data_IF_587388215802
#
_entry.id   IF_587388215802
#
_cell.length_a   1.000
_cell.length_b   1.000
_cell.length_c   1.000
_cell.angle_alpha   90.00
_cell.angle_beta   90.00
_cell.angle_gamma   90.00
#
_symmetry.space_group_name_H-M   'P 1'
#
loop_
_entity.id
_entity.type
_entity.pdbx_description
1 polymer ?
#
# COMPACT_ATOMS: atom_id res chain seq x y z
N UNK A 1 -57.16 -6.53 59.54
CA UNK A 1 -56.25 -5.60 59.27
C UNK A 1 -54.53 -5.77 59.51
N UNK A 2 -54.43 -6.41 58.69
CA UNK A 2 -52.72 -6.04 58.99
C UNK A 2 -52.05 -7.32 57.87
N UNK A 3 -51.57 -6.99 56.51
CA UNK A 3 -50.78 -7.82 55.77
C UNK A 3 -50.82 -6.57 54.41
N UNK A 4 -49.93 -5.74 54.51
CA UNK A 4 -50.08 -4.58 53.40
C UNK A 4 -48.56 -3.85 53.76
N UNK A 5 -47.56 -4.05 54.28
CA UNK A 5 -46.13 -3.25 54.18
C UNK A 5 -45.27 -3.34 54.09
N UNK A 6 -44.89 -5.23 53.25
CA UNK A 6 -43.55 -5.72 53.26
C UNK A 6 -43.41 -6.18 51.66
N UNK A 7 -43.72 -4.90 50.20
CA UNK A 7 -43.34 -5.19 49.54
C UNK A 7 -42.62 -4.40 47.97
N UNK A 8 -42.16 -3.25 49.20
CA UNK A 8 -41.85 -2.09 48.49
C UNK A 8 -39.66 -2.00 48.31
N UNK A 9 -39.09 -2.81 49.05
CA UNK A 9 -37.99 -2.48 48.94
C UNK A 9 -36.88 -3.95 49.19
N UNK A 10 -37.55 -4.31 48.03
CA UNK A 10 -36.46 -4.93 46.98
C UNK A 10 -36.51 -5.05 45.38
N UNK A 11 -36.68 -3.74 45.11
CA UNK A 11 -36.96 -3.20 43.52
C UNK A 11 -35.90 -2.52 43.20
N UNK A 12 -35.03 -2.03 44.51
CA UNK A 12 -33.96 -1.23 43.94
C UNK A 12 -32.74 -1.54 43.90
N UNK A 13 -32.06 -2.55 44.27
CA UNK A 13 -30.83 -3.17 44.51
C UNK A 13 -30.47 -4.19 43.41
N UNK A 14 -31.45 -4.41 42.36
CA UNK A 14 -31.12 -5.00 41.02
C UNK A 14 -30.58 -4.38 40.03
N UNK A 15 -30.93 -2.66 40.05
CA UNK A 15 -30.63 -1.93 38.56
C UNK A 15 -29.10 -1.75 38.87
N UNK A 16 -28.69 -1.48 40.23
CA UNK A 16 -26.91 -1.02 40.04
C UNK A 16 -26.04 -1.97 39.66
N UNK A 17 -26.51 -3.24 40.27
CA UNK A 17 -25.30 -3.88 39.52
C UNK A 17 -25.41 -4.42 38.32
N UNK A 18 -25.79 -4.47 37.02
CA UNK A 18 -26.17 -4.46 35.68
C UNK A 18 -25.24 -3.13 34.95
N UNK A 19 -25.37 -1.93 35.40
CA UNK A 19 -24.60 -1.26 34.68
C UNK A 19 -23.34 -0.99 35.01
N UNK A 20 -22.54 -1.66 36.08
CA UNK A 20 -21.48 -2.24 36.31
C UNK A 20 -21.02 -2.75 35.64
N UNK A 21 -21.45 -3.70 34.72
CA UNK A 21 -20.69 -4.63 33.97
C UNK A 21 -20.64 -4.63 32.60
N UNK A 22 -20.89 -3.65 32.40
CA UNK A 22 -21.10 -2.71 30.81
C UNK A 22 -20.31 -2.29 30.28
N UNK A 23 -18.58 -1.49 31.18
CA UNK A 23 -17.85 -0.95 31.05
C UNK A 23 -16.92 -1.75 31.17
N UNK A 24 -16.32 -2.59 31.14
CA UNK A 24 -15.35 -3.78 31.43
C UNK A 24 -14.55 -4.49 30.10
N UNK A 25 -15.72 -4.59 29.14
CA UNK A 25 -14.95 -5.19 27.84
C UNK A 25 -14.48 -3.93 26.76
N UNK A 26 -13.73 -3.20 27.08
CA UNK A 26 -12.98 -2.66 26.00
C UNK A 26 -11.49 -1.72 26.30
N UNK A 27 -10.88 -2.80 26.97
CA UNK A 27 -9.74 -2.74 26.84
C UNK A 27 -8.86 -4.01 26.23
N UNK A 28 -8.77 -3.97 24.80
CA UNK A 28 -8.45 -5.21 23.90
C UNK A 28 -6.94 -4.87 24.62
N UNK A 29 -6.78 -6.15 24.81
CA UNK A 29 -5.01 -6.58 25.52
C UNK A 29 -4.40 -6.67 23.51
N UNK A 30 -3.86 -5.24 24.25
CA UNK A 30 -2.88 -5.44 23.22
C UNK A 30 -1.55 -6.44 23.29
N UNK A 31 -2.03 -8.04 22.63
CA UNK A 31 -1.28 -8.69 22.56
C UNK A 31 -0.28 -8.53 22.10
N UNK A 32 1.09 -8.06 23.08
CA UNK A 32 2.23 -7.96 22.50
C UNK A 32 2.53 -9.24 21.68
N UNK A 33 2.07 -9.90 20.67
CA UNK A 33 2.83 -11.25 19.93
C UNK A 33 4.81 -10.82 19.79
N UNK A 34 5.17 -11.84 19.96
CA UNK A 34 6.65 -12.06 19.65
C UNK A 34 6.65 -11.02 18.32
N UNK A 35 7.73 -9.61 18.98
CA UNK A 35 8.05 -9.12 18.19
C UNK A 35 8.73 -9.30 16.80
N UNK A 36 8.08 -9.43 15.62
CA UNK A 36 8.73 -9.83 14.30
C UNK A 36 9.96 -8.90 14.40
N UNK A 37 11.11 -9.27 13.92
CA UNK A 37 12.33 -8.82 13.36
C UNK A 37 11.94 -8.35 12.38
N UNK A 38 11.89 -7.52 11.24
CA UNK A 38 11.85 -7.36 10.31
C UNK A 38 12.86 -7.10 9.77
N UNK A 39 13.62 -6.94 8.10
CA UNK A 39 14.93 -6.55 7.64
C UNK A 39 15.42 -5.54 8.27
N UNK A 40 16.44 -5.98 8.07
CA UNK A 40 17.51 -4.49 8.72
C UNK A 40 17.01 -3.48 8.65
N UNK A 41 17.26 -2.14 9.37
CA UNK A 41 17.42 -0.81 8.77
C UNK A 41 18.94 -0.76 8.67
N UNK A 42 19.29 -0.33 7.48
CA UNK A 42 20.72 0.37 6.82
C UNK A 42 21.04 1.99 7.56
N UNK A 43 22.10 1.96 7.67
CA UNK A 43 22.71 3.82 7.70
C UNK A 43 21.78 4.22 6.88
N UNK A 44 21.79 3.95 5.51
CA UNK A 44 20.89 4.78 4.12
C UNK A 44 19.83 4.44 3.93
N UNK A 45 18.89 3.62 4.82
CA UNK A 45 17.69 3.84 5.02
C UNK A 45 17.17 4.68 5.82
N UNK A 46 17.76 4.55 7.40
CA UNK A 46 17.72 5.83 8.15
C UNK A 46 18.22 7.02 7.97
N UNK A 47 18.62 7.27 7.35
CA UNK A 47 19.48 8.47 6.52
C UNK A 47 17.79 9.02 6.07
N UNK A 48 17.96 8.36 4.72
CA UNK A 48 16.08 8.63 3.90
C UNK A 48 15.17 8.59 4.58
N UNK A 49 14.92 8.17 5.60
CA UNK A 49 13.60 8.47 6.49
C UNK A 49 13.79 9.74 7.50
N UNK A 50 14.80 10.12 7.72
CA UNK A 50 15.24 11.27 8.21
C UNK A 50 15.44 12.53 7.46
N UNK A 51 15.43 12.13 6.28
CA UNK A 51 15.33 13.49 5.21
C UNK A 51 14.13 13.48 4.51
N UNK A 52 12.96 12.59 4.78
CA UNK A 52 11.24 12.83 4.71
C UNK A 52 10.85 14.00 5.51
N UNK A 53 10.21 15.24 4.49
CA UNK A 53 10.10 16.53 5.71
C UNK A 53 8.24 16.43 5.06
N UNK A 54 7.84 16.72 6.26
CA UNK A 54 6.59 17.25 6.06
C UNK A 54 6.18 18.49 5.64
N UNK A 55 7.31 19.57 6.49
CA UNK A 55 7.33 21.16 4.95
C UNK A 55 7.15 21.01 3.60
N UNK A 56 8.10 19.55 2.99
CA UNK A 56 8.07 19.56 1.20
C UNK A 56 6.50 19.47 0.59
N UNK A 57 6.43 18.22 2.05
CA UNK A 57 4.38 17.39 1.90
C UNK A 57 3.38 18.65 2.15
N UNK A 58 3.72 19.48 2.49
CA UNK A 58 2.64 20.55 2.89
C UNK A 58 2.73 21.26 1.57
N UNK A 59 4.05 22.00 1.15
CA UNK A 59 4.28 22.93 -0.17
C UNK A 59 3.56 22.19 -1.05
N UNK A 60 3.89 20.86 -1.44
CA UNK A 60 3.38 20.40 -2.35
C UNK A 60 2.05 20.14 -2.58
N UNK A 61 0.91 19.95 -1.33
CA UNK A 61 -0.63 19.84 -1.61
C UNK A 61 -0.99 21.59 -1.62
N UNK A 62 0.15 22.46 -1.07
CA UNK A 62 -0.94 23.65 -0.91
C UNK A 62 -0.50 24.35 -2.26
N UNK A 63 0.30 23.66 -3.30
CA UNK A 63 0.87 24.32 -4.27
C UNK A 63 -0.05 23.57 -5.52
N UNK A 64 -0.65 21.57 -5.12
CA UNK A 64 -1.64 21.44 -6.41
C UNK A 64 -2.70 22.23 -5.95
N UNK A 65 -3.22 22.55 -4.82
CA UNK A 65 -4.80 23.50 -4.65
C UNK A 65 -4.88 24.44 -5.13
N UNK A 66 -3.48 25.08 -5.36
CA UNK A 66 -3.40 26.58 -5.82
C UNK A 66 -3.92 26.59 -7.49
N UNK A 67 -4.32 25.15 -8.05
CA UNK A 67 -4.75 25.34 -9.17
C UNK A 67 -6.63 25.36 -9.62
N UNK A 68 -6.34 25.28 -8.17
CA UNK A 68 -8.34 25.67 -8.08
C UNK A 68 -8.97 24.12 -8.62
N UNK A 69 -8.74 23.66 -9.53
CA UNK A 69 -9.60 22.48 -9.44
C UNK A 69 -8.03 21.46 -10.71
N UNK A 70 -8.51 19.89 -10.49
CA UNK A 70 -7.65 19.31 -11.02
C UNK A 70 -7.90 18.09 -11.95
N UNK A 71 -9.79 18.61 -11.84
CA UNK A 71 -10.52 17.46 -12.23
C UNK A 71 -10.07 16.75 -13.83
N UNK A 72 -10.26 15.91 -13.95
CA UNK A 72 -9.62 14.76 -15.53
C UNK A 72 -10.55 15.74 -16.89
N UNK A 73 -11.52 16.36 -16.34
CA UNK A 73 -12.63 17.27 -17.65
C UNK A 73 -11.82 18.73 -17.34
N UNK A 74 -11.50 19.22 -16.82
CA UNK A 74 -10.77 20.47 -16.43
C UNK A 74 -9.64 20.80 -17.76
N UNK A 75 -9.50 22.30 -17.79
CA UNK A 75 -8.45 23.10 -18.32
C UNK A 75 -7.24 22.18 -18.80
N UNK A 76 -7.05 21.63 -20.05
CA UNK A 76 -5.58 21.39 -20.45
C UNK A 76 -4.60 22.32 -21.10
N UNK A 77 -4.65 23.66 -21.02
CA UNK A 77 -3.73 24.66 -21.85
C UNK A 77 -3.83 25.73 -20.62
N UNK A 78 -4.76 25.97 -19.38
CA UNK A 78 -4.53 27.33 -18.97
C UNK A 78 -2.98 26.57 -18.07
N UNK A 79 -2.51 27.65 -17.99
CA UNK A 79 -0.95 27.68 -17.76
C UNK A 79 -0.92 28.00 -15.85
N UNK A 80 -2.27 28.36 -15.48
CA UNK A 80 -2.68 28.73 -13.87
C UNK A 80 -3.83 27.56 -12.70
N UNK A 81 -4.39 27.10 -13.97
CA UNK A 81 -5.65 26.55 -13.34
C UNK A 81 -5.66 25.13 -14.32
N UNK A 82 -6.44 23.42 -13.49
CA UNK A 82 -6.75 22.64 -14.18
C UNK A 82 -5.41 21.31 -14.27
N UNK A 83 -6.21 20.33 -15.04
CA UNK A 83 -5.69 19.40 -14.78
C UNK A 83 -4.14 19.32 -15.20
N UNK A 84 -3.96 20.45 -16.92
CA UNK A 84 -2.74 20.29 -17.70
C UNK A 84 -1.89 21.52 -16.72
N UNK A 85 -2.45 22.41 -15.99
CA UNK A 85 -1.28 22.90 -15.48
C UNK A 85 -1.10 22.43 -14.42
N UNK A 86 -1.51 21.34 -13.74
CA UNK A 86 -0.83 20.46 -12.36
C UNK A 86 -0.16 19.53 -12.82
N UNK A 87 -0.11 19.03 -14.02
CA UNK A 87 0.22 17.88 -15.12
C UNK A 87 1.88 18.05 -15.38
N UNK A 88 1.83 19.91 -15.67
CA UNK A 88 3.09 20.01 -16.15
C UNK A 88 3.91 20.61 -15.14
N UNK A 89 3.44 20.72 -13.68
CA UNK A 89 4.25 21.40 -12.79
C UNK A 89 4.87 20.08 -12.44
N UNK A 90 3.79 19.04 -11.94
CA UNK A 90 4.17 17.93 -11.51
C UNK A 90 5.66 17.31 -12.11
N UNK A 91 5.33 17.28 -13.89
CA UNK A 91 6.60 16.78 -14.87
C UNK A 91 7.67 17.48 -14.57
N UNK A 92 7.58 19.12 -14.31
CA UNK A 92 8.75 19.66 -13.84
C UNK A 92 9.63 19.19 -12.76
N UNK A 93 8.57 19.40 -11.82
CA UNK A 93 9.17 18.77 -10.50
C UNK A 93 10.34 17.46 -10.08
N UNK A 94 9.45 16.49 -10.86
CA UNK A 94 10.52 15.51 -11.12
C UNK A 94 11.10 15.32 -12.39
N UNK A 95 11.29 16.31 -13.08
CA UNK A 95 12.45 16.55 -13.85
C UNK A 95 13.82 17.51 -12.88
N UNK A 96 13.33 18.08 -12.02
CA UNK A 96 14.16 18.55 -11.17
C UNK A 96 15.15 17.62 -10.15
N UNK A 97 14.06 16.96 -9.82
CA UNK A 97 14.59 15.41 -8.95
C UNK A 97 15.05 14.91 -10.11
N UNK A 98 14.87 14.51 -10.81
CA UNK A 98 15.65 13.29 -11.63
C UNK A 98 17.32 14.09 -11.77
N UNK A 99 17.64 15.51 -12.15
CA UNK A 99 18.64 16.02 -12.50
C UNK A 99 19.59 15.50 -11.23
N UNK A 100 19.53 15.55 -10.07
CA UNK A 100 19.84 14.76 -8.83
C UNK A 100 19.76 13.68 -8.92
N UNK A 101 19.79 12.41 -9.44
CA UNK A 101 20.16 11.55 -9.42
C UNK A 101 21.12 10.82 -10.15
N UNK A 102 22.02 11.52 -10.86
CA UNK A 102 23.29 11.24 -11.49
C UNK A 102 23.00 10.64 -12.69
N UNK A 103 21.91 10.72 -13.25
CA UNK A 103 21.47 10.17 -14.65
C UNK A 103 20.82 8.92 -14.59
N UNK A 104 20.27 8.21 -13.24
CA UNK A 104 19.66 6.71 -12.84
C UNK A 104 18.14 7.27 -12.98
N UNK A 105 17.49 8.19 -13.07
CA UNK A 105 16.03 8.48 -12.85
C UNK A 105 15.54 9.27 -14.30
N UNK A 106 15.05 8.81 -15.03
CA UNK A 106 13.87 8.85 -16.60
C UNK A 106 12.30 9.45 -16.03
N UNK A 107 12.26 10.57 -16.96
CA UNK A 107 11.09 11.26 -16.36
C UNK A 107 10.28 11.58 -17.85
N UNK A 108 9.06 10.71 -17.95
CA UNK A 108 7.93 11.06 -18.82
C UNK A 108 6.76 11.40 -18.71
N UNK A 109 5.84 11.88 -19.60
CA UNK A 109 4.62 12.26 -19.85
C UNK A 109 4.01 11.27 -20.99
N UNK A 110 2.89 10.84 -20.42
CA UNK A 110 2.30 9.38 -20.96
C UNK A 110 1.30 9.71 -21.15
N UNK A 111 1.13 10.17 -22.14
CA UNK A 111 -0.67 10.66 -22.63
C UNK A 111 -1.37 9.79 -23.78
N UNK A 112 -2.76 9.63 -23.91
CA UNK A 112 -3.38 9.12 -24.50
C UNK A 112 -4.87 9.56 -24.48
N UNK A 113 -5.51 9.50 -25.71
CA UNK A 113 -6.99 10.07 -25.66
C UNK A 113 -8.10 8.77 -25.15
N UNK A 114 -8.69 9.36 -23.85
CA UNK A 114 -9.51 8.43 -23.57
C UNK A 114 -10.98 9.10 -24.19
N UNK A 115 -11.80 7.57 -24.87
CA UNK A 115 -12.76 7.53 -25.80
C UNK A 115 -14.03 8.14 -24.67
N UNK A 116 -15.15 8.34 -25.52
CA UNK A 116 -16.92 8.56 -24.91
C UNK A 116 -16.71 7.28 -24.11
N UNK A 117 -16.96 7.72 -22.78
CA UNK A 117 -18.04 7.10 -21.82
C UNK A 117 -18.76 7.63 -20.87
N UNK A 118 -18.70 6.62 -20.02
CA UNK A 118 -19.94 7.10 -18.51
C UNK A 118 -19.73 8.72 -18.11
N UNK A 119 -18.58 8.35 -17.61
CA UNK A 119 -17.74 10.13 -17.18
C UNK A 119 -17.00 10.36 -17.72
N UNK A 120 -16.97 10.30 -19.05
CA UNK A 120 -15.77 10.81 -19.86
C UNK A 120 -16.70 11.49 -21.51
N UNK A 121 -18.03 12.71 -21.26
CA UNK A 121 -18.53 13.16 -22.10
C UNK A 121 -18.03 13.60 -23.48
N UNK A 122 -16.95 13.91 -23.81
CA UNK A 122 -16.00 13.97 -24.70
C UNK A 122 -14.52 13.33 -25.07
N UNK A 123 -14.10 12.78 -26.02
CA UNK A 123 -12.70 12.16 -26.13
C UNK A 123 -11.69 13.42 -25.39
N UNK A 124 -11.06 12.79 -24.14
CA UNK A 124 -10.60 13.59 -23.45
C UNK A 124 -9.02 13.57 -23.07
N UNK A 125 -7.93 13.52 -23.49
CA UNK A 125 -6.27 13.55 -23.10
C UNK A 125 -6.11 12.85 -21.90
N UNK A 126 -5.28 12.57 -21.42
CA UNK A 126 -5.02 11.73 -20.50
C UNK A 126 -3.87 11.63 -20.22
N UNK A 127 -3.14 12.35 -19.09
CA UNK A 127 -1.60 11.94 -18.99
C UNK A 127 -1.07 11.83 -17.42
N UNK A 128 -0.28 11.00 -17.68
CA UNK A 128 0.54 10.49 -16.49
C UNK A 128 1.50 11.02 -16.19
N UNK A 129 2.53 10.77 -15.35
CA UNK A 129 3.74 11.33 -15.29
C UNK A 129 4.31 10.20 -14.53
N UNK A 130 5.62 9.76 -15.40
CA UNK A 130 5.84 8.30 -14.72
C UNK A 130 7.34 8.69 -14.59
N UNK A 131 8.13 8.55 -13.21
CA UNK A 131 9.80 8.78 -12.92
C UNK A 131 9.93 7.50 -12.68
N UNK A 132 11.10 7.11 -13.51
CA UNK A 132 11.61 5.64 -13.44
C UNK A 132 13.16 6.27 -12.64
N UNK A 133 13.43 5.33 -11.39
CA UNK A 133 14.56 5.44 -10.82
C UNK A 133 15.62 3.94 -11.34
N UNK A 134 16.51 3.95 -12.34
CA UNK A 134 16.86 2.77 -12.52
C UNK A 134 17.37 2.02 -12.12
N UNK A 135 17.16 0.64 -11.32
CA UNK A 135 18.17 -0.52 -10.50
C UNK A 135 19.59 -1.11 -11.08
N UNK A 136 20.02 -0.93 -10.38
CA UNK A 136 21.67 -0.53 -10.73
C UNK A 136 22.62 -2.25 -10.56
N UNK A 137 21.59 -3.54 -10.52
CA UNK A 137 22.12 -4.74 -9.93
C UNK A 137 21.40 -5.47 -11.24
N UNK A 138 22.44 -6.09 -12.24
CA UNK A 138 22.32 -6.47 -13.58
C UNK A 138 20.75 -7.11 -13.39
N UNK A 139 21.06 -8.48 -12.26
CA UNK A 139 20.17 -9.09 -11.81
C UNK A 139 18.71 -8.99 -11.19
N UNK A 140 18.80 -8.12 -10.43
CA UNK A 140 17.81 -7.32 -10.19
C UNK A 140 17.03 -5.81 -10.97
N UNK A 141 17.81 -5.48 -11.92
CA UNK A 141 16.99 -3.88 -12.40
C UNK A 141 16.16 -4.20 -13.56
N UNK A 142 15.03 -5.64 -14.02
CA UNK A 142 14.32 -5.67 -14.61
C UNK A 142 13.07 -5.78 -13.04
N UNK A 143 13.10 -6.09 -12.38
CA UNK A 143 11.88 -6.54 -11.15
C UNK A 143 11.66 -4.47 -10.65
N UNK A 144 10.05 -4.32 -10.53
CA UNK A 144 9.98 -3.07 -10.64
C UNK A 144 9.37 -2.54 -9.24
N UNK A 145 8.93 -1.78 -8.73
CA UNK A 145 8.39 -1.86 -7.58
C UNK A 145 8.08 0.10 -7.80
N UNK A 146 6.05 0.15 -8.34
CA UNK A 146 5.48 0.88 -8.33
C UNK A 146 5.06 1.53 -7.35
N UNK A 147 5.46 2.84 -7.20
CA UNK A 147 4.60 3.79 -6.02
C UNK A 147 3.53 5.03 -6.83
N UNK A 148 2.50 4.74 -6.22
CA UNK A 148 1.67 6.07 -6.72
C UNK A 148 0.60 6.74 -5.91
N UNK A 149 0.02 8.29 -6.89
CA UNK A 149 -0.98 8.43 -6.32
C UNK A 149 -1.57 9.24 -7.55
N UNK A 150 -2.74 9.90 -7.26
CA UNK A 150 -3.89 10.63 -8.68
C UNK A 150 -3.49 12.16 -8.30
N UNK A 151 -3.65 12.80 -9.88
CA UNK A 151 -3.19 13.62 -9.96
C UNK A 151 -4.95 14.52 -10.01
N UNK A 152 -5.80 13.84 -10.85
CA UNK A 152 -7.27 14.53 -10.56
C UNK A 152 -7.48 14.65 -9.37
N UNK A 153 -8.62 15.14 -8.70
CA UNK A 153 -9.52 15.62 -8.02
C UNK A 153 -11.04 15.81 -8.74
N UNK A 154 -11.91 15.85 -7.81
CA UNK A 154 -12.99 15.90 -8.32
C UNK A 154 -14.40 16.16 -6.75
N UNK A 155 -15.26 17.34 -7.22
CA UNK A 155 -16.05 17.95 -6.64
C UNK A 155 -17.50 16.78 -6.23
N UNK A 156 -18.90 16.93 -5.98
CA UNK A 156 -20.26 16.12 -5.68
C UNK A 156 -20.40 15.68 -6.83
N UNK A 157 -20.18 16.36 -8.15
CA UNK A 157 -20.86 16.13 -9.51
C UNK A 157 -19.54 15.62 -10.01
N UNK A 158 -19.36 14.63 -10.56
CA UNK A 158 -18.03 14.09 -11.20
C UNK A 158 -17.95 14.15 -12.42
N UNK A 159 -18.79 14.85 -13.13
CA UNK A 159 -18.44 15.51 -14.55
C UNK A 159 -18.14 17.27 -14.04
N UNK A 160 -18.15 17.66 -13.30
CA UNK A 160 -18.41 19.34 -12.93
C UNK A 160 -16.78 19.85 -13.19
N UNK A 161 -16.03 19.65 -14.64
CA UNK A 161 -14.53 20.02 -14.31
C UNK A 161 -14.27 21.65 -14.47
N UNK A 162 -15.33 22.46 -13.94
CA UNK A 162 -15.07 23.93 -13.85
C UNK A 162 -14.94 24.61 -12.25
N UNK A 163 -15.81 24.36 -10.87
CA UNK A 163 -16.02 24.31 -9.94
C UNK A 163 -14.48 24.12 -9.03
N UNK A 164 -14.32 25.00 -8.08
CA UNK A 164 -13.24 24.39 -7.28
C UNK A 164 -13.24 23.05 -6.54
N UNK A 165 -12.06 21.82 -6.65
CA UNK A 165 -11.75 20.84 -6.71
C UNK A 165 -10.24 20.69 -5.94
N UNK A 166 -10.09 21.24 -4.54
CA UNK A 166 -8.76 21.57 -3.68
C UNK A 166 -8.33 20.12 -3.95
N UNK A 167 -8.94 18.82 -3.93
CA UNK A 167 -8.44 17.52 -3.49
C UNK A 167 -7.24 17.46 -2.65
N UNK A 168 -7.17 18.31 -1.87
CA UNK A 168 -5.94 17.94 -0.67
C UNK A 168 -5.32 16.64 -0.16
N UNK A 169 -7.08 16.13 0.40
CA UNK A 169 -6.86 14.47 1.18
C UNK A 169 -6.55 14.05 -0.10
N UNK A 170 -8.03 13.91 -1.17
CA UNK A 170 -8.11 13.12 -2.70
C UNK A 170 -7.98 13.48 -3.72
N UNK A 171 -6.49 13.29 -4.60
CA UNK A 171 -5.15 13.07 -3.70
C UNK A 171 -4.49 13.59 -3.98
N UNK A 172 -4.36 14.82 -3.70
CA UNK A 172 -2.64 15.98 -3.36
C UNK A 172 -1.80 14.90 -2.54
N UNK A 173 -2.63 14.57 -1.00
CA UNK A 173 -1.15 13.79 -0.71
C UNK A 173 -0.61 12.60 -0.51
N UNK A 174 -1.36 11.68 -1.74
CA UNK A 174 -0.35 10.37 -2.27
C UNK A 174 0.43 11.21 -3.21
N UNK A 175 0.11 12.28 -4.20
CA UNK A 175 0.82 12.95 -5.20
C UNK A 175 1.89 13.39 -4.06
N UNK A 176 1.88 14.12 -2.97
CA UNK A 176 3.03 14.92 -2.38
C UNK A 176 3.79 13.71 -1.54
N UNK A 177 3.17 12.46 -1.44
CA UNK A 177 3.97 11.25 -1.43
C UNK A 177 5.38 10.82 -1.86
N UNK A 178 4.14 10.51 -3.32
CA UNK A 178 5.52 9.98 -4.20
C UNK A 178 6.37 10.97 -4.95
N UNK A 179 6.03 12.55 -4.37
CA UNK A 179 7.29 13.10 -5.26
C UNK A 179 8.21 13.89 -3.84
N UNK A 180 7.81 13.10 -2.43
CA UNK A 180 8.83 13.38 -1.95
C UNK A 180 9.80 12.26 -1.28
N UNK A 181 8.79 10.93 -1.87
CA UNK A 181 9.63 9.92 -2.14
C UNK A 181 10.37 9.92 -3.07
N UNK A 182 9.96 10.42 -4.55
CA UNK A 182 11.41 10.35 -5.40
C UNK A 182 12.32 11.07 -5.41
N UNK A 183 12.01 12.10 -4.39
CA UNK A 183 13.37 13.43 -3.85
C UNK A 183 13.85 12.91 -3.07
N UNK A 184 13.86 12.14 -2.00
CA UNK A 184 14.95 11.58 -1.46
C UNK A 184 15.09 10.23 -1.86
N UNK A 185 14.87 9.06 -2.78
CA UNK A 185 15.32 8.22 -3.44
C UNK A 185 16.11 8.29 -4.55
N UNK A 186 16.09 9.51 -5.37
CA UNK A 186 16.66 10.25 -6.05
C UNK A 186 18.85 10.18 -6.32
N UNK A 187 18.84 9.95 -5.06
CA UNK A 187 20.62 10.51 -5.01
C UNK A 187 20.88 9.11 -4.54
N UNK A 188 19.69 7.99 -4.47
CA UNK A 188 20.52 6.42 -3.45
C UNK A 188 20.67 5.51 -4.74
N UNK A 189 21.09 4.49 -4.98
CA UNK A 189 21.12 3.58 -5.46
C UNK A 189 20.52 2.57 -5.27
N UNK A 190 19.83 1.67 -5.63
CA UNK A 190 19.32 0.77 -5.36
C UNK A 190 19.33 -1.04 -6.53
N UNK A 191 19.35 -1.40 -6.14
CA UNK A 191 19.31 -3.24 -6.77
C UNK A 191 18.38 -3.24 -8.19
N UNK A 192 17.20 -2.74 -7.45
CA UNK A 192 15.64 -3.25 -8.71
C UNK A 192 15.42 -1.99 -8.83
N UNK A 193 14.38 -1.29 -10.39
CA UNK A 193 14.07 -0.80 -10.32
C UNK A 193 13.30 -0.09 -9.52
N UNK A 194 12.81 1.58 -9.13
CA UNK A 194 11.69 2.07 -8.76
C UNK A 194 11.00 2.99 -9.64
N UNK A 195 9.38 2.89 -10.02
CA UNK A 195 8.90 3.85 -10.68
C UNK A 195 8.01 4.78 -9.63
N UNK A 196 7.90 5.92 -9.79
CA UNK A 196 7.25 7.22 -8.82
C UNK A 196 5.81 7.12 -10.30
N UNK A 197 4.78 7.05 -10.11
CA UNK A 197 3.62 7.21 -11.08
C UNK A 197 3.36 7.92 -10.16
N UNK A 198 2.55 9.26 -11.16
CA UNK A 198 1.11 10.41 -11.17
C UNK A 198 0.37 9.74 -12.45
N UNK A 199 -0.69 9.06 -11.77
CA UNK A 199 -1.28 8.68 -12.41
C UNK A 199 -3.05 10.05 -13.00
N UNK A 200 -3.46 10.06 -14.04
CA UNK A 200 -4.72 10.91 -14.06
C UNK A 200 -5.79 10.23 -14.57
N UNK A 201 -7.25 10.87 -14.38
CA UNK A 201 -8.30 10.04 -14.89
C UNK A 201 -8.64 9.28 -13.58
N UNK A 202 -8.42 8.95 -12.83
CA UNK A 202 -8.35 8.06 -11.38
C UNK A 202 -10.15 8.20 -11.03
N UNK A 203 -10.43 9.71 -10.77
CA UNK A 203 -12.07 10.04 -10.66
C UNK A 203 -12.93 9.58 -11.95
N UNK A 204 -12.67 9.35 -12.33
CA UNK A 204 -13.28 9.10 -13.78
C UNK A 204 -13.55 7.92 -13.83
N UNK A 205 -12.53 6.79 -13.46
CA UNK A 205 -12.63 5.31 -13.97
C UNK A 205 -10.97 4.59 -13.69
N UNK A 206 -10.01 5.40 -12.86
CA UNK A 206 -8.90 4.62 -13.46
C UNK A 206 -8.11 4.68 -14.94
N UNK A 207 -8.44 5.34 -15.43
CA UNK A 207 -8.19 5.28 -16.93
C UNK A 207 -6.94 5.55 -17.03
N UNK A 208 -5.49 6.56 -16.06
CA UNK A 208 -4.37 6.74 -16.44
C UNK A 208 -3.76 5.25 -15.89
N UNK A 209 -3.59 4.31 -15.05
CA UNK A 209 -3.34 3.36 -14.44
C UNK A 209 -3.88 2.13 -15.11
N UNK A 210 -5.07 2.29 -15.67
CA UNK A 210 -5.55 0.95 -16.75
C UNK A 210 -4.88 1.11 -17.88
N UNK A 211 -4.36 2.15 -18.56
CA UNK A 211 -3.63 2.17 -19.53
C UNK A 211 -1.99 1.84 -19.46
N UNK A 212 -1.42 2.57 -18.12
CA UNK A 212 0.14 2.17 -17.71
C UNK A 212 -0.09 0.44 -16.94
N UNK A 213 -0.65 -0.36 -16.33
CA UNK A 213 -0.43 -1.87 -15.84
C UNK A 213 -0.55 -2.87 -17.53
N UNK A 214 -1.86 -2.10 -18.29
CA UNK A 214 -2.08 -2.50 -19.87
C UNK A 214 -0.56 -3.10 -20.24
N UNK A 215 0.28 -1.34 -20.77
CA UNK A 215 1.42 -1.43 -21.13
C UNK A 215 2.41 -2.07 -20.81
N UNK A 216 2.69 -2.27 -19.30
CA UNK A 216 3.63 -3.45 -18.77
C UNK A 216 3.56 -4.57 -18.90
N UNK A 217 2.16 -5.09 -18.87
CA UNK A 217 1.48 -6.32 -19.16
C UNK A 217 1.87 -6.84 -20.51
N UNK A 218 1.59 -5.99 -21.24
CA UNK A 218 1.95 -6.39 -22.83
C UNK A 218 3.41 -6.42 -23.14
N UNK A 219 3.97 -5.42 -22.33
CA UNK A 219 5.82 -5.48 -22.68
C UNK A 219 6.57 -6.43 -21.61
N UNK A 220 5.42 -7.69 -20.70
CA UNK A 220 6.09 -8.90 -19.98
C UNK A 220 6.85 -7.79 -18.79
N UNK A 221 6.44 -6.57 -18.24
CA UNK A 221 7.32 -6.40 -17.26
C UNK A 221 7.26 -6.88 -16.24
N UNK A 222 8.30 -7.19 -15.15
CA UNK A 222 8.13 -7.89 -13.85
C UNK A 222 7.81 -6.58 -12.98
N UNK A 223 6.78 -6.39 -12.93
CA UNK A 223 5.82 -5.38 -11.46
C UNK A 223 6.38 -6.55 -10.30
N UNK A 224 7.02 -6.25 -9.25
CA UNK A 224 6.98 -7.40 -7.97
C UNK A 224 6.51 -6.60 -7.15
N UNK A 225 5.64 -5.33 -7.00
CA UNK A 225 5.06 -4.70 -5.97
C UNK A 225 4.26 -3.30 -6.97
N UNK A 226 3.33 -2.84 -6.24
CA UNK A 226 2.61 -1.78 -6.38
C UNK A 226 2.14 -0.86 -5.33
N UNK A 227 2.05 0.25 -4.89
CA UNK A 227 1.38 0.99 -3.88
C UNK A 227 0.47 1.86 -4.20
N UNK A 228 -0.32 1.51 -3.85
CA UNK A 228 -1.25 2.70 -4.26
C UNK A 228 -1.85 3.89 -3.07
N UNK A 229 -0.73 5.31 -3.07
CA UNK A 229 -1.32 5.94 -2.15
C UNK A 229 -2.69 7.15 -2.35
N UNK A 230 -3.76 6.80 -1.49
CA UNK A 230 -4.95 7.07 -2.19
C UNK A 230 -5.64 7.59 -0.87
N UNK A 231 -6.01 9.00 -0.30
CA UNK A 231 -6.59 9.38 0.66
C UNK A 231 -5.56 9.26 2.06
N UNK A 232 -4.43 9.67 2.04
CA UNK A 232 -3.66 9.93 2.86
C UNK A 232 -2.98 10.94 3.89
N UNK A 233 -4.06 11.79 3.91
CA UNK A 233 -3.75 13.19 4.19
C UNK A 233 -4.30 13.06 5.47
N UNK A 234 -5.46 12.50 6.25
CA UNK A 234 -6.05 13.17 7.36
C UNK A 234 -5.80 11.83 8.55
N UNK A 235 -5.33 12.22 9.67
CA UNK A 235 -5.21 11.68 10.99
C UNK A 235 -6.24 12.19 11.58
N UNK A 236 -7.88 12.38 11.40
CA UNK A 236 -8.87 12.69 12.28
C UNK A 236 -10.20 12.49 10.78
N UNK A 237 -10.86 11.41 11.21
CA UNK A 237 -12.35 10.64 11.20
C UNK A 237 -13.25 11.47 11.30
N UNK A 238 -14.06 11.19 10.50
CA UNK A 238 -15.65 12.05 10.64
C UNK A 238 -16.44 11.32 12.07
N UNK A 239 -15.64 10.34 12.77
CA UNK A 239 -16.12 9.53 13.79
C UNK A 239 -15.76 10.39 15.10
N UNK A 240 -14.71 11.82 14.98
CA UNK A 240 -13.91 12.34 15.82
C UNK A 240 -12.41 11.32 16.27
N UNK A 241 -12.46 10.60 15.54
CA UNK A 241 -11.13 9.89 16.23
C UNK A 241 -10.09 10.31 14.88
N UNK A 242 -8.87 10.72 16.17
CA UNK A 242 -7.79 10.90 15.87
C UNK A 242 -6.33 9.59 16.06
N UNK A 243 -6.69 9.30 14.87
CA UNK A 243 -5.67 8.45 14.94
C UNK A 243 -3.72 8.75 14.34
N UNK A 244 -2.40 8.93 14.58
CA UNK A 244 -1.76 9.21 13.69
C UNK A 244 -0.77 8.50 13.29
N UNK A 245 -1.05 7.02 14.05
CA UNK A 245 -0.05 5.83 14.35
C UNK A 245 -0.74 4.71 13.77
N UNK A 246 -1.86 4.47 12.85
CA UNK A 246 -2.22 3.68 11.97
C UNK A 246 -2.28 3.70 10.26
N UNK A 247 -1.76 2.87 9.78
CA UNK A 247 -2.33 2.86 7.85
C UNK A 247 -2.64 1.91 7.70
N UNK A 248 -4.16 2.26 7.02
CA UNK A 248 -5.02 0.93 6.90
C UNK A 248 -4.13 0.31 5.32
N UNK A 249 -3.34 -0.98 5.05
CA UNK A 249 -3.39 -1.62 3.72
C UNK A 249 -4.09 -2.76 3.32
N UNK A 250 -4.80 -1.87 2.28
CA UNK A 250 -5.73 -3.33 1.76
C UNK A 250 -4.96 -4.00 0.79
N UNK A 251 -4.96 -5.89 0.80
CA UNK A 251 -4.02 -6.71 0.21
C UNK A 251 -5.36 -7.43 -0.22
N UNK A 252 -5.53 -7.37 -1.46
CA UNK A 252 -6.28 -8.65 -2.30
C UNK A 252 -6.21 -10.29 -1.74
N UNK A 253 -7.19 -11.12 -1.99
CA UNK A 253 -6.88 -12.60 -1.83
C UNK A 253 -6.71 -13.39 -2.98
N UNK A 254 -7.24 -13.77 -3.60
CA UNK A 254 -6.76 -14.84 -4.77
C UNK A 254 -7.29 -13.66 -6.09
N UNK A 255 -5.74 -14.39 -6.63
CA UNK A 255 -5.73 -13.35 -7.62
C UNK A 255 -7.37 -13.36 -8.57
N UNK A 256 -7.43 -12.64 -9.68
CA UNK A 256 -8.58 -12.88 -10.43
C UNK A 256 -8.06 -13.41 -11.84
N UNK A 257 -7.00 -13.73 -12.00
CA UNK A 257 -6.14 -14.49 -13.37
C UNK A 257 -5.98 -15.70 -12.57
N UNK A 258 -6.36 -16.28 -11.32
CA UNK A 258 -6.25 -17.62 -10.87
C UNK A 258 -6.93 -18.25 -11.97
N UNK A 259 -6.42 -19.28 -12.38
CA UNK A 259 -6.79 -20.81 -13.00
C UNK A 259 -7.42 -21.46 -12.05
N UNK A 260 -8.73 -22.54 -12.68
CA UNK A 260 -9.34 -23.37 -11.48
C UNK A 260 -8.43 -24.37 -11.01
N UNK A 261 -8.03 -24.88 -11.85
CA UNK A 261 -6.58 -25.63 -11.18
C UNK A 261 -5.85 -25.36 -10.11
N UNK A 262 -5.29 -23.66 -10.27
CA UNK A 262 -4.23 -23.69 -9.01
C UNK A 262 -5.90 -22.91 -8.07
N UNK A 263 -7.13 -22.45 -7.89
CA UNK A 263 -8.15 -22.26 -7.30
C UNK A 263 -8.15 -23.55 -6.52
N UNK A 264 -8.49 -25.24 -7.50
CA UNK A 264 -8.39 -26.35 -6.75
C UNK A 264 -7.84 -26.56 -5.16
N UNK A 265 -6.29 -26.39 -6.35
CA UNK A 265 -4.95 -26.50 -5.01
C UNK A 265 -4.92 -25.90 -4.50
N UNK A 266 -5.13 -24.52 -4.29
CA UNK A 266 -5.33 -23.04 -3.07
C UNK A 266 -6.20 -23.75 -1.84
N UNK A 267 -7.09 -24.30 -2.23
CA UNK A 267 -8.33 -24.57 -1.50
C UNK A 267 -7.62 -25.96 -0.67
N UNK A 268 -6.99 -26.97 -1.33
CA UNK A 268 -7.00 -28.00 -0.62
C UNK A 268 -5.45 -27.85 0.50
N UNK A 269 -4.98 -26.56 0.15
CA UNK A 269 -3.73 -26.34 0.96
C UNK A 269 -3.64 -24.93 2.45
N UNK A 270 -5.48 -24.44 2.21
CA UNK A 270 -5.82 -23.42 3.16
C UNK A 270 -4.63 -21.83 2.59
N UNK A 271 -4.71 -21.80 1.44
CA UNK A 271 -3.67 -20.91 0.70
C UNK A 271 -4.59 -19.26 0.60
N UNK A 272 -5.72 -18.95 1.34
CA UNK A 272 -6.90 -17.94 0.85
C UNK A 272 -6.29 -16.86 1.29
N UNK A 273 -5.02 -16.80 2.33
CA UNK A 273 -4.86 -16.06 2.84
C UNK A 273 -3.17 -15.68 2.83
N UNK A 274 -2.28 -16.27 1.26
CA UNK A 274 -0.88 -16.27 1.17
C UNK A 274 -1.14 -16.52 -0.56
N UNK A 275 -2.12 -14.86 -1.06
CA UNK A 275 -1.76 -14.73 -1.84
C UNK A 275 -0.42 -13.35 -2.13
N UNK A 276 0.35 -13.09 -3.49
CA UNK A 276 1.00 -12.27 -3.37
C UNK A 276 1.12 -10.45 -2.92
N UNK A 277 -0.70 -10.37 -3.17
CA UNK A 277 -0.56 -8.99 -2.55
C UNK A 277 -0.62 -8.74 -0.97
N UNK A 278 -1.33 -10.29 -0.58
CA UNK A 278 -1.38 -10.42 1.27
C UNK A 278 0.27 -10.85 1.51
N UNK A 279 1.61 -11.35 0.82
CA UNK A 279 2.63 -11.09 1.30
C UNK A 279 3.56 -10.08 1.05
N UNK A 280 2.94 -9.57 0.42
CA UNK A 280 3.93 -8.17 -0.02
C UNK A 280 2.98 -6.94 1.36
N UNK A 281 1.58 -7.35 1.74
CA UNK A 281 1.58 -6.36 3.01
C UNK A 281 2.12 -6.91 3.96
N UNK A 282 2.53 -8.32 4.38
CA UNK A 282 2.86 -8.66 5.21
C UNK A 282 4.18 -8.03 5.59
N UNK A 283 5.41 -8.15 4.27
CA UNK A 283 6.30 -7.48 4.48
C UNK A 283 6.59 -5.93 5.22
N UNK A 284 5.33 -5.19 3.94
CA UNK A 284 5.37 -3.89 4.47
C UNK A 284 5.11 -3.55 6.17
N UNK A 285 4.25 -4.11 6.42
CA UNK A 285 4.50 -4.13 8.09
C UNK A 285 5.52 -4.82 8.97
N UNK A 286 6.48 -5.33 8.16
CA UNK A 286 7.20 -5.87 8.84
C UNK A 286 8.71 -5.05 8.70
N UNK A 287 8.63 -4.48 7.31
CA UNK A 287 9.43 -3.18 7.22
C UNK A 287 9.34 -2.16 8.09
N UNK A 288 8.10 -1.76 8.23
CA UNK A 288 7.47 -0.54 8.60
C UNK A 288 7.98 -0.31 10.60
N UNK A 289 7.62 -1.74 11.07
CA UNK A 289 7.61 -1.70 11.69
C UNK A 289 8.93 -1.92 12.55
N UNK A 290 9.98 -2.69 11.76
CA UNK A 290 11.53 -2.22 11.68
C UNK A 290 12.09 -0.47 11.62
N UNK A 291 11.70 -0.07 10.71
CA UNK A 291 12.06 1.46 11.04
C UNK A 291 11.34 2.14 11.06
N UNK A 292 9.86 1.90 12.09
CA UNK A 292 8.92 3.35 12.11
C UNK A 292 8.06 2.74 13.72
N UNK A 293 9.01 2.33 14.64
CA UNK A 293 8.46 1.57 16.00
C UNK A 293 6.80 2.40 16.31
N UNK A 294 6.54 3.49 15.97
CA UNK A 294 5.65 4.24 16.61
C UNK A 294 4.44 4.48 15.50
N UNK A 295 4.78 3.43 13.90
CA UNK A 295 3.58 3.28 13.03
C UNK A 295 3.07 1.80 13.42
N UNK A 296 1.88 1.58 12.64
CA UNK A 296 1.20 0.50 12.63
C UNK A 296 0.68 0.12 11.21
N UNK A 297 0.98 -0.70 10.61
CA UNK A 297 0.25 -1.42 9.61
C UNK A 297 -1.04 -1.46 9.76
N UNK A 298 -2.23 -1.37 9.34
CA UNK A 298 -3.29 -2.35 9.89
C UNK A 298 -3.64 -2.76 8.29
N UNK A 299 -3.32 -4.09 8.13
CA UNK A 299 -3.83 -4.79 7.16
C UNK A 299 -5.11 -5.49 6.80
N UNK A 300 -5.98 -5.21 5.74
CA UNK A 300 -7.46 -4.95 5.52
C UNK A 300 -7.22 -6.30 4.79
N UNK A 301 -7.64 -7.38 4.77
CA UNK A 301 -7.84 -8.75 3.64
C UNK A 301 -8.95 -8.47 2.69
N UNK A 302 -9.20 -7.60 2.04
CA UNK A 302 -9.82 -7.14 1.32
C UNK A 302 -8.88 -6.15 -0.02
N UNK A 303 -9.27 -6.12 -1.30
CA UNK A 303 -8.65 -5.57 -2.43
C UNK A 303 -9.17 -4.20 -1.91
N UNK A 304 -10.16 -3.42 -1.38
CA UNK A 304 -10.45 -1.78 -1.26
C UNK A 304 -11.36 -1.95 -0.44
N UNK A 305 -11.74 -0.66 -0.11
CA UNK A 305 -12.65 -0.67 0.88
C UNK A 305 -14.56 -0.78 -0.37
N UNK A 306 -15.36 -0.94 0.60
CA UNK A 306 -16.42 -1.36 -0.06
C UNK A 306 -17.07 -0.93 -0.92
N UNK A 307 -17.18 -1.65 -1.97
CA UNK A 307 -17.93 -1.18 -3.57
C UNK A 307 -17.12 -0.05 -4.20
N UNK A 308 -15.70 0.37 -3.79
CA UNK A 308 -14.76 1.24 -4.22
C UNK A 308 -13.25 0.45 -4.89
N UNK A 309 -12.38 1.29 -5.67
CA UNK A 309 -11.70 1.06 -5.84
C UNK A 309 -10.27 1.76 -6.19
N UNK A 310 -9.56 1.61 -6.23
CA UNK A 310 -7.86 2.67 -6.75
C UNK A 310 -7.20 2.31 -7.65
N UNK A 311 -6.15 3.18 -8.27
CA UNK A 311 -5.11 2.64 -9.12
C UNK A 311 -3.96 1.75 -8.78
N UNK A 312 -4.46 0.77 -7.63
CA UNK A 312 -3.63 -0.80 -7.38
C UNK A 312 -4.87 -1.37 -8.49
N UNK A 313 -6.05 -1.42 -8.37
CA UNK A 313 -6.83 -2.44 -8.82
C UNK A 313 -7.14 -2.76 -10.39
N UNK A 314 -6.50 -1.83 -11.38
CA UNK A 314 -5.64 -2.18 -12.72
C UNK A 314 -4.62 -2.96 -12.44
N UNK A 315 -3.83 -3.03 -11.70
CA UNK A 315 -2.47 -3.87 -11.24
C UNK A 315 -3.12 -5.40 -11.06
N UNK A 316 -3.81 -5.31 -10.13
CA UNK A 316 -4.07 -6.66 -9.29
C UNK A 316 -5.04 -7.26 -10.65
N UNK A 317 -5.92 -6.57 -11.40
CA UNK A 317 -6.39 -7.43 -12.61
C UNK A 317 -5.66 -8.11 -13.62
N UNK A 318 -4.42 -7.67 -13.68
CA UNK A 318 -3.11 -7.94 -14.68
C UNK A 318 -2.45 -8.92 -13.53
N UNK A 319 -2.38 -9.37 -12.60
CA UNK A 319 -1.90 -10.34 -11.60
C UNK A 319 -0.95 -9.77 -11.18
N UNK A 320 -0.25 -8.54 -11.18
CA UNK A 320 0.19 -8.27 -10.30
C UNK A 320 -0.16 -7.93 -9.03
N UNK A 321 1.28 -7.72 -7.72
CA UNK A 321 0.74 -7.37 -6.71
C UNK A 321 0.53 -6.16 -6.43
N UNK A 322 -0.79 -5.83 -6.05
CA UNK A 322 -1.21 -4.21 -5.56
C UNK A 322 -1.34 -3.98 -3.98
N UNK A 323 -1.11 -2.79 -3.62
CA UNK A 323 -1.84 -2.30 -2.44
C UNK A 323 -2.54 -1.07 -2.64
N UNK A 324 -3.52 -0.78 -1.65
CA UNK A 324 -3.99 0.38 -1.98
C UNK A 324 -3.54 0.87 0.10
N UNK A 325 -2.77 2.24 0.38
CA UNK A 325 -2.30 2.39 1.13
C UNK A 325 -3.52 3.65 1.58
N UNK A 326 -4.17 3.55 2.72
CA UNK A 326 -5.14 5.08 3.60
C UNK A 326 -5.03 4.80 4.21
N UNK A 327 -5.79 6.17 5.20
CA UNK A 327 -5.71 6.56 6.60
C UNK A 327 -6.66 6.25 7.06
N UNK A 328 -6.72 5.56 8.63
CA UNK A 328 -7.39 4.58 9.46
C UNK A 328 -8.97 5.45 9.37
N UNK A 329 -9.50 6.78 8.97
CA UNK A 329 -10.54 6.90 9.65
C UNK A 329 -10.92 8.39 8.23
N UNK A 330 -11.51 7.82 7.09
CA UNK A 330 -12.20 8.85 6.79
C UNK A 330 -13.31 9.88 7.39
N UNK A 331 -13.05 11.38 6.65
CA UNK A 331 -13.99 12.25 6.64
C UNK A 331 -14.76 12.45 5.66
N UNK A 332 -15.85 11.92 5.27
CA UNK A 332 -17.02 11.89 3.96
C UNK A 332 -17.53 13.41 3.61
N UNK A 333 -17.27 14.32 4.97
CA UNK A 333 -17.32 16.02 4.88
C UNK A 333 -16.64 16.50 4.09
N UNK A 334 -15.43 15.90 3.74
CA UNK A 334 -14.31 16.14 3.32
C UNK A 334 -14.01 15.77 1.84
N UNK A 335 -14.14 14.61 1.76
CA UNK A 335 -13.90 13.79 0.53
C UNK A 335 -14.82 13.88 -0.72
N UNK A 336 -15.04 14.28 -1.80
CA UNK A 336 -15.71 14.44 -3.12
C UNK A 336 -16.66 15.14 -2.86
N UNK A 337 -16.50 16.24 -2.28
CA UNK A 337 -17.51 17.56 -1.96
C UNK A 337 -17.15 19.10 -2.69
N UNK A 338 -18.47 19.67 -2.42
CA UNK A 338 -18.48 20.78 -3.25
C UNK A 338 -18.11 22.03 -1.71
N UNK A 339 -16.94 22.82 -2.52
CA UNK A 339 -16.91 23.69 -1.24
C UNK A 339 -17.92 24.34 -0.83
N UNK A 340 -17.84 24.42 0.53
CA UNK A 340 -19.11 25.07 1.38
C UNK A 340 -19.17 25.23 2.99
N UNK A 341 -20.02 26.17 3.53
CA UNK A 341 -20.12 26.08 4.67
C UNK A 341 -21.86 25.61 4.81
N UNK A 342 -22.25 24.85 5.58
CA UNK A 342 -23.29 23.85 5.48
C UNK A 342 -23.30 23.68 6.94
N UNK A 343 -24.70 24.80 7.74
CA UNK A 343 -25.08 24.31 8.88
C UNK A 343 -23.67 24.85 9.91
N UNK A 344 -22.96 25.42 9.76
CA UNK A 344 -21.94 25.76 10.46
C UNK A 344 -21.09 24.96 10.47
N UNK A 345 -20.78 23.75 9.46
CA UNK A 345 -19.60 22.75 8.90
C UNK A 345 -19.32 23.29 7.66
N UNK A 346 -17.69 22.88 7.55
CA UNK A 346 -16.89 23.35 6.79
C UNK A 346 -17.04 21.77 5.52
N UNK A 347 -17.45 21.94 4.59
CA UNK A 347 -17.16 21.32 3.54
C UNK A 347 -16.49 20.96 2.46
N UNK A 348 -15.54 19.91 1.79
CA UNK A 348 -15.06 20.03 0.97
C UNK A 348 -13.66 19.74 1.32
N UNK A 349 -12.85 19.04 0.53
CA UNK A 349 -11.39 18.62 0.66
C UNK A 349 -10.56 19.83 0.78
N UNK A 350 -9.90 20.48 2.03
CA UNK A 350 -9.22 21.49 1.91
C UNK A 350 -7.91 21.04 2.68
N UNK A 351 -6.49 21.82 2.81
CA UNK A 351 -5.56 21.47 3.20
C UNK A 351 -5.34 21.73 4.71
N UNK A 352 -6.53 22.31 4.99
CA UNK A 352 -6.60 22.75 6.72
C UNK A 352 -7.08 21.66 7.33
N UNK A 353 -7.36 20.45 6.75
CA UNK A 353 -7.72 19.33 7.57
C UNK A 353 -6.47 18.12 7.61
N UNK A 354 -5.56 18.14 6.71
CA UNK A 354 -4.29 17.24 6.64
C UNK A 354 -4.04 17.43 7.62
N UNK A 355 -3.11 16.72 8.13
CA UNK A 355 -1.82 16.39 8.86
C UNK A 355 -0.61 15.91 8.48
N UNK A 356 0.24 17.07 8.11
CA UNK A 356 1.47 17.22 7.11
C UNK A 356 2.56 16.30 8.38
N UNK A 357 2.19 15.79 9.52
CA UNK A 357 2.81 14.76 10.07
C UNK A 357 3.31 13.46 10.00
N UNK A 358 1.35 13.50 9.82
CA UNK A 358 0.86 11.97 9.46
C UNK A 358 1.81 10.96 7.84
N UNK A 359 1.61 12.66 6.99
CA UNK A 359 1.30 12.16 5.80
C UNK A 359 3.12 11.75 5.83
N UNK A 360 3.84 12.50 6.19
CA UNK A 360 5.53 12.39 6.46
C UNK A 360 5.68 10.77 6.79
N UNK A 361 4.62 10.30 7.46
CA UNK A 361 4.76 9.12 8.27
C UNK A 361 4.47 8.10 7.49
N UNK A 362 3.70 8.13 6.58
CA UNK A 362 3.21 7.32 5.93
C UNK A 362 4.15 7.19 4.67
N UNK A 363 4.94 8.55 4.03
CA UNK A 363 6.01 8.40 3.22
C UNK A 363 7.20 7.71 3.72
N UNK A 364 7.45 7.94 5.08
CA UNK A 364 8.35 6.59 5.54
C UNK A 364 8.34 5.73 5.52
N UNK A 365 6.85 4.63 6.07
CA UNK A 365 6.36 3.05 5.47
C UNK A 365 6.90 3.03 4.22
N UNK A 366 6.07 4.09 3.34
CA UNK A 366 6.85 3.47 1.82
C UNK A 366 7.77 3.60 1.67
N UNK A 367 8.90 4.51 1.86
CA UNK A 367 10.45 4.25 1.66
C UNK A 367 10.98 3.16 2.39
N UNK A 368 10.83 2.82 3.22
CA UNK A 368 11.22 1.42 4.39
C UNK A 368 10.62 0.40 3.80
N UNK A 369 9.85 0.35 2.88
CA UNK A 369 9.20 -0.53 2.67
C UNK A 369 9.84 -0.62 0.92
N UNK A 370 9.92 0.01 0.29
CA UNK A 370 10.55 -0.07 -0.90
C UNK A 370 11.91 0.18 -1.38
N UNK A 371 12.92 0.74 -0.06
CA UNK A 371 14.33 0.57 -0.01
C UNK A 371 14.36 -1.19 0.68
N UNK A 372 14.07 -1.52 1.45
CA UNK A 372 14.23 -3.01 1.40
C UNK A 372 13.82 -4.03 0.39
N UNK A 373 12.94 -3.64 -0.23
CA UNK A 373 12.62 -4.48 -1.53
C UNK A 373 13.16 -3.99 -2.65
N UNK A 374 13.67 -3.27 -2.86
CA UNK A 374 14.61 -2.68 -4.50
C UNK A 374 16.03 -2.95 -4.01
N UNK A 375 16.46 -3.17 -3.13
CA UNK A 375 18.27 -3.59 -2.61
C UNK A 375 17.63 -5.11 -1.81
N UNK A 376 16.13 -5.87 -1.57
CA UNK A 376 16.61 -7.03 -1.37
C UNK A 376 16.69 -8.12 -2.81
N UNK A 377 16.92 -9.23 -2.62
CA UNK A 377 16.81 -10.51 -3.71
C UNK A 377 15.14 -10.68 -3.84
N UNK A 378 14.91 -11.36 -5.60
CA UNK A 378 13.75 -11.53 -5.72
C UNK A 378 13.19 -12.63 -4.35
N UNK A 379 11.26 -13.12 -4.68
CA UNK A 379 11.14 -13.72 -4.00
C UNK A 379 11.75 -15.01 -4.71
N UNK A 380 11.61 -16.25 -4.08
CA UNK A 380 12.22 -17.52 -4.36
C UNK A 380 11.37 -18.13 -5.56
N UNK A 381 11.96 -18.28 -6.76
CA UNK A 381 10.60 -18.80 -7.47
C UNK A 381 10.16 -20.73 -7.63
N UNK A 382 9.04 -21.33 -7.84
CA UNK A 382 9.20 -22.94 -8.15
C UNK A 382 9.09 -23.17 -6.70
N UNK A 383 8.72 -22.54 -5.11
CA UNK A 383 8.64 -23.22 -4.31
C UNK A 383 7.36 -24.45 -3.92
N UNK A 384 7.74 -25.23 -3.95
CA UNK A 384 6.97 -26.72 -4.04
C UNK A 384 7.31 -27.28 -2.25
N UNK A 385 5.86 -28.10 -1.37
CA UNK A 385 5.76 -28.57 -0.62
C UNK A 385 6.01 -30.59 -1.13
N UNK A 386 6.79 -31.02 -0.67
CA UNK A 386 6.47 -32.79 -0.58
C UNK A 386 4.99 -33.16 0.26
N UNK A 387 4.39 -33.77 -0.89
CA UNK A 387 2.85 -34.01 -0.25
C UNK A 387 2.73 -35.46 -0.72
N UNK A 388 3.10 -36.00 -1.73
CA UNK A 388 3.27 -37.35 -1.45
C UNK A 388 3.34 -38.61 -0.86
N UNK A 389 4.56 -37.65 0.54
CA UNK A 389 4.91 -38.93 1.39
C UNK A 389 3.82 -38.40 2.97
N UNK A 390 3.62 -39.55 3.37
CA UNK A 390 2.81 -38.69 4.42
C UNK A 390 3.96 -39.12 5.92
N UNK A 391 4.28 -37.98 6.22
CA UNK A 391 5.17 -37.94 7.40
C UNK A 391 5.09 -36.52 8.34
N UNK A 392 5.39 -36.90 9.25
CA UNK A 392 5.47 -35.26 10.18
C UNK A 392 6.33 -34.74 10.01
N UNK A 393 7.84 -34.48 9.25
CA UNK A 393 8.16 -33.59 8.47
C UNK A 393 7.96 -32.86 7.57
N UNK A 394 8.25 -31.59 7.03
CA UNK A 394 7.91 -30.59 5.86
C UNK A 394 9.06 -30.63 5.16
N UNK A 395 8.85 -31.04 3.91
CA UNK A 395 10.10 -30.64 3.03
C UNK A 395 9.60 -29.88 2.18
N UNK A 396 10.47 -28.86 1.98
CA UNK A 396 10.20 -27.86 0.79
C UNK A 396 11.37 -27.81 -0.29
N UNK A 397 11.03 -27.56 -1.33
CA UNK A 397 12.43 -27.21 -2.61
C UNK A 397 11.62 -25.68 -3.59
N UNK A 398 12.89 -25.19 -3.76
CA UNK A 398 12.34 -23.78 -4.97
C UNK A 398 13.77 -23.98 -5.63
N UNK A 399 13.54 -23.06 -6.76
CA UNK A 399 14.42 -22.68 -7.36
C UNK A 399 15.56 -21.65 -7.13
N UNK A 400 16.75 -21.70 -7.55
CA UNK A 400 17.91 -21.04 -7.28
C UNK A 400 17.95 -19.54 -7.59
N UNK A 401 18.05 -18.68 -7.05
CA UNK A 401 17.73 -17.21 -6.74
C UNK A 401 19.57 -16.96 -7.79
N UNK A 402 19.36 -15.71 -8.33
CA UNK A 402 20.51 -15.46 -9.33
C UNK A 402 21.28 -14.35 -8.97
N UNK A 403 20.62 -13.60 -7.91
CA UNK A 403 21.53 -12.28 -7.59
C UNK A 403 23.09 -12.52 -6.75
N UNK A 404 24.07 -12.14 -7.35
CA UNK A 404 25.44 -12.14 -6.46
C UNK A 404 25.50 -12.11 -5.40
N UNK A 405 24.90 -11.44 -4.76
CA UNK A 405 25.20 -10.92 -2.74
C UNK A 405 23.94 -11.83 -2.12
N UNK A 406 23.33 -13.20 -3.15
CA UNK A 406 22.43 -14.05 -2.08
C UNK A 406 23.54 -14.80 -1.16
N UNK A 407 22.70 -14.11 0.08
CA UNK A 407 23.44 -15.62 0.96
C UNK A 407 22.78 -16.43 1.32
N UNK A 408 21.52 -16.95 0.73
CA UNK A 408 21.41 -18.05 1.23
C UNK A 408 19.00 -17.58 1.56
N UNK A 409 18.62 -18.62 2.41
CA UNK A 409 17.31 -18.81 2.68
C UNK A 409 17.16 -18.94 3.95
N UNK A 410 15.55 -18.30 3.60
CA UNK A 410 14.93 -18.54 5.13
C UNK A 410 13.39 -19.23 4.73
N UNK A 411 13.21 -20.58 5.84
CA UNK A 411 11.64 -21.37 5.84
C UNK A 411 10.81 -20.31 7.43
N UNK A 412 9.84 -19.50 6.50
CA UNK A 412 9.35 -19.24 7.49
C UNK A 412 7.80 -20.16 7.55
N UNK A 413 7.36 -20.30 8.78
CA UNK A 413 6.01 -21.03 9.12
C UNK A 413 5.24 -20.29 9.99
N UNK A 414 4.39 -20.35 10.31
CA UNK A 414 2.99 -20.36 11.44
C UNK A 414 2.01 -20.90 11.42
N UNK A 415 0.94 -21.04 12.28
CA UNK A 415 -0.19 -21.48 12.62
C UNK A 415 -1.35 -20.79 11.79
N UNK A 416 -2.15 -22.03 11.03
CA UNK A 416 -2.89 -21.53 9.91
C UNK A 416 -3.79 -20.38 10.37
N UNK A 417 -4.20 -19.98 11.02
CA UNK A 417 -4.95 -19.10 11.66
C UNK A 417 -3.77 -17.98 12.25
N UNK A 418 -2.81 -17.68 12.43
CA UNK A 418 -2.07 -16.74 12.75
C UNK A 418 -2.30 -15.69 11.25
N UNK A 419 -2.14 -14.24 11.22
CA UNK A 419 -2.04 -13.48 10.65
C UNK A 419 -0.89 -13.38 9.91
N UNK A 420 0.28 -13.85 10.66
CA UNK A 420 1.62 -13.03 10.41
C UNK A 420 2.95 -14.35 10.85
N UNK A 421 3.84 -14.51 10.12
CA UNK A 421 5.03 -15.62 10.47
C UNK A 421 5.34 -15.22 11.22
N UNK A 422 5.29 -16.55 11.99
CA UNK A 422 5.90 -16.49 13.58
C UNK A 422 6.71 -17.39 13.89
N UNK A 423 7.28 -17.69 12.96
CA UNK A 423 8.97 -18.88 12.99
C UNK A 423 9.56 -18.61 11.82
N UNK A 424 10.89 -18.42 12.11
CA UNK A 424 12.49 -18.20 10.79
C UNK A 424 13.10 -19.01 11.20
N UNK A 425 13.45 -20.27 10.36
CA UNK A 425 14.72 -20.69 9.91
C UNK A 425 15.64 -20.38 9.33
N UNK A 426 16.65 -19.79 9.36
CA UNK A 426 17.61 -20.03 8.36
C UNK A 426 18.33 -21.03 7.95
N UNK A 427 18.38 -21.28 6.58
CA UNK A 427 18.72 -22.39 5.87
C UNK A 427 19.84 -22.68 4.81
N UNK A 428 20.76 -21.53 4.97
CA UNK A 428 21.78 -21.49 3.99
C UNK A 428 21.40 -21.18 3.04
N UNK A 429 22.40 -21.04 1.97
CA UNK A 429 22.02 -21.42 0.47
C UNK A 429 21.84 -22.93 -0.29
N UNK A 430 20.94 -22.98 -0.03
CA UNK A 430 20.21 -24.47 -0.39
C UNK A 430 18.95 -23.99 -1.44
N UNK A 431 18.64 -25.32 -1.91
CA UNK A 431 17.41 -25.59 -3.31
C UNK A 431 16.41 -26.36 -2.43
N UNK A 432 16.60 -26.88 -1.52
CA UNK A 432 15.77 -27.99 -0.44
C UNK A 432 16.02 -28.06 0.43
N UNK A 433 15.43 -28.02 1.48
CA UNK A 433 15.24 -28.52 2.96
C UNK A 433 14.09 -29.32 3.76
N UNK A 434 14.40 -30.14 4.74
CA UNK A 434 13.32 -31.03 5.21
C UNK A 434 13.49 -30.22 6.96
N UNK A 435 12.02 -29.78 7.35
CA UNK A 435 11.81 -29.43 8.47
C UNK A 435 11.02 -30.60 9.56
N UNK A 436 12.44 -30.49 10.57
CA UNK A 436 11.63 -32.24 11.38
C UNK A 436 10.89 -31.92 12.45
N UNK A 437 9.61 -33.09 12.34
CA UNK A 437 8.85 -32.71 13.81
C UNK A 437 7.73 -31.83 13.00
N UNK A 438 7.82 -30.65 12.18
CA UNK A 438 7.04 -29.99 12.19
C UNK A 438 6.08 -30.09 11.19
N UNK A 439 5.12 -30.90 11.34
CA UNK A 439 4.18 -30.84 9.94
C UNK A 439 3.17 -29.94 9.09
N UNK A 440 3.10 -30.20 7.68
CA UNK A 440 2.52 -29.27 6.98
C UNK A 440 1.06 -29.53 7.35
N UNK A 441 0.81 -30.37 7.79
CA UNK A 441 -0.67 -30.39 8.06
C UNK A 441 -1.47 -29.09 9.31
N UNK A 442 -0.50 -28.78 10.35
CA UNK A 442 -0.54 -27.89 11.11
C UNK A 442 -0.59 -26.73 10.99
N UNK A 443 0.68 -26.25 9.91
CA UNK A 443 1.20 -25.02 10.08
C UNK A 443 1.26 -24.27 8.27
N UNK A 444 1.07 -23.39 8.35
CA UNK A 444 1.23 -22.85 6.64
C UNK A 444 2.76 -22.09 6.89
N UNK A 445 3.93 -22.86 5.69
CA UNK A 445 4.86 -22.57 5.03
C UNK A 445 5.15 -22.00 4.07
N UNK A 446 6.25 -20.83 4.14
CA UNK A 446 6.73 -20.38 3.33
C UNK A 446 8.10 -20.13 2.78
N UNK A 447 8.72 -19.82 1.80
CA UNK A 447 10.54 -19.64 1.52
C UNK A 447 10.75 -17.78 1.19
N UNK A 448 11.99 -17.42 2.03
CA UNK A 448 12.02 -16.28 1.19
C UNK A 448 14.06 -16.15 1.20
N UNK A 449 14.63 -15.33 0.13
CA UNK A 449 15.75 -15.46 -0.10
C UNK A 449 15.89 -13.95 0.94
N UNK A 450 17.46 -14.13 1.45
CA UNK A 450 18.43 -13.66 2.13
C UNK A 450 19.47 -13.09 1.62
N UNK A 451 19.89 -11.98 1.47
CA UNK A 451 21.25 -11.18 0.81
C UNK A 451 22.47 -10.69 1.79
N UNK A 452 23.80 -10.95 1.79
CA UNK A 452 24.99 -10.11 2.49
C UNK A 452 24.59 -9.26 3.38
N UNK A 453 23.58 -8.15 3.23
CA UNK A 453 23.34 -7.23 3.81
C UNK A 453 22.14 -7.47 5.05
N UNK A 454 21.42 -8.72 5.05
CA UNK A 454 19.99 -9.32 5.35
C UNK A 454 19.25 -8.44 4.94
N UNK A 455 18.81 -7.98 4.07
CA UNK A 455 17.99 -7.70 3.35
C UNK A 455 17.14 -9.05 2.83
N UNK A 456 15.67 -9.18 3.13
CA UNK A 456 14.92 -9.75 2.75
C UNK A 456 13.91 -10.04 1.61
N UNK A 457 13.75 -11.16 0.64
CA UNK A 457 12.24 -11.15 -0.34
C UNK A 457 11.05 -11.01 0.38
N UNK A 458 10.20 -10.91 -0.24
CA UNK A 458 8.32 -11.38 0.04
C UNK A 458 8.65 -12.92 -0.16
N UNK A 459 7.54 -13.69 0.57
CA UNK A 459 7.66 -15.02 1.00
C UNK A 459 7.07 -15.57 -0.27
N UNK A 460 6.93 -16.74 -0.60
CA UNK A 460 6.53 -17.27 -1.82
C UNK A 460 6.00 -18.40 -0.88
N UNK A 461 4.93 -18.98 -1.10
CA UNK A 461 3.73 -19.71 -0.77
C UNK A 461 3.84 -21.16 -1.52
N UNK A 462 4.09 -22.19 -0.98
CA UNK A 462 4.38 -23.18 -1.49
C UNK A 462 3.13 -23.83 -2.09
N UNK A 463 3.61 -24.34 -3.06
CA UNK A 463 2.38 -25.72 -4.07
C UNK A 463 3.01 -27.02 -3.68
N UNK A 464 2.01 -27.79 -4.08
CA UNK A 464 2.41 -29.27 -3.66
C UNK A 464 2.60 -29.68 -4.76
N UNK A 465 3.99 -30.88 -4.50
CA UNK A 465 4.46 -31.47 -5.41
C UNK A 465 3.86 -32.79 -5.50
#
# INVERSE_FOLDING_TARGET
>A
MSKLRYALLAVTCAGALAAAAMLAFATSAASGGPKHHGPPVSKDVRQMLDDVSASNIQATIEKLVSFGTRHTLSSQTDPNRGIGAATQWVFDQLQQTAATSGGRMTVEKQSFIQPVGPRIPTPTQITNVIATLHGSQPASASRMYVVSGHLDSRVTNVLNGTSDAPGADDDASGVATVLELARVMATHEFDATIVFAVFSGEEQGTFGSVNYAGRLFAAGANVAGMFSNDIVGSSLGQNGVRDRHDLRVFAEGPSPQETPQQAAIRRTMGGENDSPPRELARFVREAAEAAIPKMNVWIIYRRDRFLRGTDDGPFLDKGYPGLRMTEPNEDYRHEHQDVRVENGVQFGDLPQFDDFDYIANVARINLSALAALANGPAAPGGVKVEASTLTVDTTLEWQPNTEPDLTGYEIVYRETNAPYWQHTIPVGNVTSFTVKGITKDNFIFGVRAVDTDGNRSVVTFPVPK
#
